data_IF_440528441464
#
_entry.id   IF_440528441464
#
_cell.length_a   1.000
_cell.length_b   1.000
_cell.length_c   1.000
_cell.angle_alpha   90.00
_cell.angle_beta   90.00
_cell.angle_gamma   90.00
#
_symmetry.space_group_name_H-M   'P 1'
#
loop_
_entity.id
_entity.type
_entity.pdbx_description
1 polymer ?
#
# COMPACT_ATOMS: atom_id res chain seq x y z
N UNK A 1 27.14 -4.73 -14.59
CA UNK A 1 25.95 -5.65 -14.51
C UNK A 1 24.93 -5.32 -15.49
N UNK A 2 24.39 -5.98 -16.45
CA UNK A 2 23.57 -6.12 -17.54
C UNK A 2 22.21 -6.38 -16.86
N UNK A 3 21.61 -5.49 -16.28
CA UNK A 3 20.34 -5.80 -15.50
C UNK A 3 19.18 -6.69 -16.75
N UNK A 4 19.37 -6.08 -18.17
CA UNK A 4 17.56 -6.33 -18.49
C UNK A 4 18.55 -7.45 -19.11
N UNK A 5 19.22 -8.20 -19.41
CA UNK A 5 19.66 -9.48 -20.02
C UNK A 5 19.35 -10.48 -18.69
N UNK A 6 20.07 -9.95 -17.59
CA UNK A 6 19.93 -10.80 -16.66
C UNK A 6 18.12 -10.98 -15.92
N UNK A 7 17.55 -10.05 -16.45
CA UNK A 7 16.10 -9.92 -15.75
C UNK A 7 15.47 -10.88 -16.78
N UNK A 8 15.78 -10.80 -18.40
CA UNK A 8 15.28 -11.92 -19.64
C UNK A 8 15.45 -13.55 -18.77
N UNK A 9 16.35 -13.16 -18.64
CA UNK A 9 17.32 -14.87 -18.15
C UNK A 9 16.57 -15.59 -16.61
N UNK A 10 15.56 -14.81 -15.98
CA UNK A 10 14.85 -14.80 -15.13
C UNK A 10 13.26 -14.99 -15.34
N UNK A 11 13.17 -14.56 -16.05
CA UNK A 11 11.58 -14.29 -16.48
C UNK A 11 10.81 -15.47 -16.58
N UNK A 12 11.52 -16.65 -17.01
CA UNK A 12 10.40 -18.21 -16.81
C UNK A 12 10.56 -18.60 -15.03
N UNK A 13 11.54 -17.95 -14.33
CA UNK A 13 11.76 -18.10 -12.56
C UNK A 13 10.27 -17.26 -11.97
N UNK A 14 10.63 -15.98 -12.70
CA UNK A 14 9.33 -15.19 -11.83
C UNK A 14 8.00 -15.26 -12.15
N UNK A 15 8.06 -15.99 -13.52
CA UNK A 15 6.21 -16.35 -14.18
C UNK A 15 5.77 -17.98 -13.04
N UNK A 16 6.55 -18.44 -13.16
CA UNK A 16 6.69 -20.03 -12.38
C UNK A 16 6.34 -19.64 -10.78
N UNK A 17 6.72 -18.55 -10.08
CA UNK A 17 6.41 -17.91 -8.73
C UNK A 17 5.61 -17.09 -8.64
N UNK A 18 5.06 -16.27 -9.47
CA UNK A 18 3.68 -15.38 -10.13
C UNK A 18 2.94 -16.87 -10.04
N UNK A 19 2.71 -17.33 -10.57
CA UNK A 19 1.69 -18.61 -11.03
C UNK A 19 1.19 -19.41 -9.75
N UNK A 20 2.39 -19.78 -9.15
CA UNK A 20 2.13 -20.62 -7.94
C UNK A 20 1.51 -19.43 -6.50
N UNK A 21 2.19 -18.90 -6.28
CA UNK A 21 1.32 -17.52 -5.52
C UNK A 21 -0.12 -17.63 -6.23
N UNK A 22 -0.51 -17.27 -7.01
CA UNK A 22 -1.34 -16.71 -7.76
C UNK A 22 -2.57 -17.57 -7.76
N UNK A 23 -2.00 -19.42 -7.48
CA UNK A 23 -3.00 -20.17 -7.56
C UNK A 23 -3.10 -20.15 -5.99
N UNK A 24 -2.48 -20.15 -4.99
CA UNK A 24 -2.39 -20.90 -3.70
C UNK A 24 -2.93 -19.28 -2.36
N UNK A 25 -3.47 -18.24 -2.89
CA UNK A 25 -3.50 -17.15 -2.09
C UNK A 25 -3.86 -17.30 -0.77
N UNK A 26 -3.56 -16.33 0.30
CA UNK A 26 -4.15 -16.00 1.35
C UNK A 26 -4.33 -14.77 1.86
N UNK A 27 -5.21 -14.59 2.26
CA UNK A 27 -5.78 -13.32 3.03
C UNK A 27 -4.94 -12.62 3.83
N UNK A 28 -5.04 -11.29 3.76
CA UNK A 28 -4.02 -10.32 4.39
C UNK A 28 -4.04 -10.91 6.48
N UNK A 29 -3.04 -11.20 6.33
CA UNK A 29 -2.56 -12.06 8.35
C UNK A 29 -2.76 -13.15 7.95
N UNK A 30 -3.17 -13.93 7.06
CA UNK A 30 -2.99 -15.74 7.38
C UNK A 30 -2.22 -15.88 6.38
N UNK A 31 -0.81 -15.39 5.86
CA UNK A 31 0.01 -15.51 4.74
C UNK A 31 1.02 -16.86 5.16
N UNK A 32 0.37 -17.91 5.93
CA UNK A 32 1.70 -18.89 6.64
C UNK A 32 2.37 -19.61 5.40
N UNK A 33 1.20 -19.95 4.55
CA UNK A 33 1.87 -20.89 3.45
C UNK A 33 2.38 -19.72 2.34
N UNK A 34 2.52 -18.64 2.37
CA UNK A 34 2.95 -17.84 1.56
C UNK A 34 4.53 -17.54 1.92
N UNK A 35 4.55 -17.24 3.27
CA UNK A 35 5.65 -16.92 4.02
C UNK A 35 6.25 -18.28 3.90
N UNK A 36 6.17 -19.28 4.15
CA UNK A 36 6.89 -20.46 3.49
C UNK A 36 7.66 -21.19 2.47
N UNK A 37 6.74 -20.69 1.74
CA UNK A 37 6.90 -20.95 0.10
C UNK A 37 8.19 -19.84 -0.31
N UNK A 38 8.26 -18.71 0.24
CA UNK A 38 9.36 -17.55 0.18
C UNK A 38 10.54 -17.78 0.50
N UNK A 39 10.57 -18.55 1.99
CA UNK A 39 11.47 -18.73 2.85
C UNK A 39 12.17 -20.85 1.96
N UNK A 40 10.97 -21.50 1.40
CA UNK A 40 12.07 -22.23 0.77
C UNK A 40 12.77 -22.01 -1.09
N UNK A 41 12.17 -20.73 -1.43
CA UNK A 41 13.00 -20.26 -2.46
C UNK A 41 13.95 -19.51 -2.00
N UNK A 42 14.52 -18.84 -1.17
CA UNK A 42 15.66 -18.51 -0.05
C UNK A 42 16.00 -19.26 -0.46
N UNK A 43 15.94 -20.22 0.46
CA UNK A 43 17.28 -21.64 1.24
C UNK A 43 17.46 -22.16 -0.25
N UNK A 44 16.79 -22.14 -1.65
CA UNK A 44 17.24 -22.75 -2.66
C UNK A 44 18.30 -21.68 -3.39
N UNK A 45 18.31 -20.53 -3.22
CA UNK A 45 18.54 -19.69 -3.59
C UNK A 45 20.54 -19.88 -3.20
N UNK A 46 19.87 -19.59 -1.60
CA UNK A 46 20.99 -19.98 -0.54
C UNK A 46 21.67 -18.50 0.18
N UNK A 47 20.15 -18.08 0.35
CA UNK A 47 20.14 -16.77 0.83
C UNK A 47 19.52 -16.55 1.99
N UNK A 48 20.71 -16.11 3.02
CA UNK A 48 20.42 -15.97 4.60
C UNK A 48 19.08 -14.93 5.12
N UNK A 49 17.93 -15.73 5.55
CA UNK A 49 16.65 -14.74 6.10
C UNK A 49 16.38 -15.03 7.82
N UNK A 50 15.57 -13.93 8.32
CA UNK A 50 15.11 -13.87 9.23
C UNK A 50 13.47 -13.73 9.18
N UNK A 51 12.83 -15.29 9.70
CA UNK A 51 11.30 -14.77 9.85
C UNK A 51 10.77 -14.26 10.57
N UNK A 52 10.53 -12.55 11.13
CA UNK A 52 10.18 -12.08 11.59
C UNK A 52 8.14 -12.12 12.30
N UNK A 53 7.96 -12.68 13.24
CA UNK A 53 6.26 -13.03 13.46
C UNK A 53 5.58 -12.01 13.32
N UNK A 54 4.31 -12.66 12.75
CA UNK A 54 3.35 -11.88 12.19
C UNK A 54 3.62 -10.66 10.96
N UNK A 55 4.99 -9.95 10.92
CA UNK A 55 5.75 -9.23 10.24
C UNK A 55 5.92 -9.84 8.51
N UNK A 56 6.69 -11.08 8.60
CA UNK A 56 6.97 -11.75 6.94
C UNK A 56 8.48 -12.14 7.11
N UNK A 57 9.08 -11.53 6.35
CA UNK A 57 10.50 -12.23 6.00
C UNK A 57 11.26 -10.79 5.71
N UNK A 58 12.33 -10.93 6.07
CA UNK A 58 14.07 -10.70 5.89
C UNK A 58 14.99 -11.51 5.33
N UNK A 59 15.40 -10.85 4.35
CA UNK A 59 16.50 -11.88 3.78
C UNK A 59 17.46 -10.49 3.46
N UNK A 60 19.06 -11.20 3.62
CA UNK A 60 20.32 -10.22 3.61
C UNK A 60 20.98 -10.96 2.37
N UNK A 61 21.69 -9.78 2.19
CA UNK A 61 22.72 -10.19 0.94
C UNK A 61 23.69 -8.98 0.43
N UNK A 62 24.99 -9.57 1.48
CA UNK A 62 26.01 -8.53 1.85
C UNK A 62 27.06 -8.79 0.35
N UNK A 63 27.31 -7.44 -0.20
CA UNK A 63 28.17 -7.45 -1.04
C UNK A 63 29.62 -8.04 -0.84
N UNK A 64 30.51 -8.00 -1.38
CA UNK A 64 31.89 -8.85 -1.08
C UNK A 64 33.33 -7.21 -1.35
N UNK A 65 32.10 -6.57 -1.75
CA UNK A 65 33.50 -5.29 -2.38
C UNK A 65 33.54 -4.11 -0.81
N UNK A 66 32.64 -4.28 0.51
CA UNK A 66 33.35 -3.38 1.14
C UNK A 66 32.70 -3.63 2.63
N UNK A 67 33.38 -3.27 3.68
CA UNK A 67 33.33 -3.43 4.77
C UNK A 67 32.43 -2.11 5.57
N UNK A 68 31.42 -1.46 5.12
CA UNK A 68 31.40 0.07 4.98
C UNK A 68 30.39 0.74 4.61
N UNK A 69 29.72 0.09 3.54
CA UNK A 69 28.75 0.62 2.27
C UNK A 69 27.23 0.56 2.49
N UNK A 70 26.72 1.03 1.57
CA UNK A 70 24.92 1.81 2.64
C UNK A 70 24.50 0.26 2.07
N UNK A 71 23.58 0.33 2.40
CA UNK A 71 22.54 -0.47 2.56
C UNK A 71 20.95 -0.07 1.87
N UNK A 72 20.63 -0.51 1.22
CA UNK A 72 19.38 -0.59 0.54
C UNK A 72 18.64 -1.60 0.60
N UNK A 73 16.74 -0.98 1.23
CA UNK A 73 15.98 -2.02 1.67
C UNK A 73 15.10 -2.25 0.15
N UNK A 74 14.58 -3.72 -0.24
CA UNK A 74 13.76 -3.62 -0.86
C UNK A 74 12.55 -4.50 -0.78
N UNK A 75 11.88 -3.91 -1.23
CA UNK A 75 10.33 -4.38 -0.68
C UNK A 75 9.17 -5.14 -2.07
N UNK A 76 8.69 -6.09 -1.10
CA UNK A 76 7.42 -6.57 -1.66
C UNK A 76 6.20 -7.24 -0.21
N UNK A 77 4.87 -6.78 -1.09
CA UNK A 77 3.62 -7.23 -0.08
C UNK A 77 3.30 -8.63 -0.45
N UNK A 78 3.08 -9.66 -0.02
CA UNK A 78 2.68 -10.61 -0.21
C UNK A 78 1.25 -11.60 -0.03
N UNK A 79 0.43 -10.93 0.37
CA UNK A 79 -1.36 -10.91 1.15
C UNK A 79 -2.26 -10.80 -0.43
N UNK A 80 -3.50 -11.58 0.10
CA UNK A 80 -4.26 -11.30 -0.67
C UNK A 80 -5.27 -11.01 -0.34
N UNK A 81 -6.65 -10.83 -1.53
CA UNK A 81 -7.71 -10.24 -0.68
C UNK A 81 -9.06 -11.37 -0.95
N UNK A 82 -9.92 -10.84 -0.21
CA UNK A 82 -10.84 -11.52 0.03
C UNK A 82 -12.26 -11.39 -1.29
N UNK A 83 -11.33 -11.81 -2.29
CA UNK A 83 -12.37 -11.39 -3.30
C UNK A 83 -12.43 -13.04 -4.39
N UNK A 84 -13.92 -12.88 -5.20
CA UNK A 84 -13.76 -14.56 -5.65
C UNK A 84 -13.31 -14.09 -7.20
N UNK A 85 -12.41 -14.70 -7.99
CA UNK A 85 -11.64 -14.13 -8.72
C UNK A 85 -12.55 -15.02 -10.17
N UNK A 86 -12.56 -14.41 -11.28
CA UNK A 86 -13.12 -14.44 -12.60
C UNK A 86 -12.37 -15.15 -13.05
N UNK A 87 -12.22 -16.33 -14.22
CA UNK A 87 -12.15 -16.89 -14.76
C UNK A 87 -11.56 -16.65 -16.32
N UNK A 88 -12.16 -15.55 -16.35
CA UNK A 88 -11.63 -14.69 -17.41
C UNK A 88 -11.30 -12.85 -17.53
N UNK A 89 -10.28 -12.67 -17.64
CA UNK A 89 -10.09 -10.39 -17.60
C UNK A 89 -10.95 -10.74 -18.95
N UNK A 90 -10.95 -9.21 -18.70
CA UNK A 90 -11.21 -8.49 -20.13
C UNK A 90 -11.34 -9.07 -21.54
N UNK A 91 -10.84 -9.88 -22.06
CA UNK A 91 -10.80 -10.09 -23.42
C UNK A 91 -10.97 -11.81 -23.19
N UNK A 92 -10.27 -12.26 -22.23
CA UNK A 92 -10.38 -13.86 -22.37
C UNK A 92 -10.18 -14.71 -21.04
N UNK A 93 -9.93 -15.95 -21.04
CA UNK A 93 -9.40 -16.66 -20.40
C UNK A 93 -8.56 -16.38 -20.30
N UNK A 94 -8.09 -16.42 -18.34
CA UNK A 94 -6.74 -16.29 -17.64
C UNK A 94 -5.68 -17.35 -17.54
N UNK A 95 -4.80 -17.49 -18.31
CA UNK A 95 -3.37 -18.17 -18.15
C UNK A 95 -3.62 -18.75 -16.51
N UNK A 96 -3.80 -18.07 -15.44
CA UNK A 96 -3.85 -18.33 -14.28
C UNK A 96 -4.88 -18.00 -13.46
N UNK A 97 -5.26 -18.94 -12.26
CA UNK A 97 -6.58 -18.63 -11.71
C UNK A 97 -6.39 -19.09 -10.42
N UNK A 98 -6.74 -18.36 -9.27
CA UNK A 98 -6.86 -18.74 -7.54
C UNK A 98 -7.72 -20.23 -7.49
N UNK A 99 -6.92 -21.30 -7.06
CA UNK A 99 -7.65 -22.24 -6.42
C UNK A 99 -8.47 -22.31 -4.70
N UNK A 100 -8.19 -20.81 -4.57
CA UNK A 100 -8.50 -20.47 -3.22
C UNK A 100 -9.95 -19.85 -3.47
N UNK A 101 -11.20 -20.69 -3.52
CA UNK A 101 -12.73 -20.30 -3.21
C UNK A 101 -12.42 -18.59 -2.40
N UNK A 102 -13.32 -17.76 -3.10
CA UNK A 102 -13.27 -16.53 -2.42
C UNK A 102 -12.09 -15.71 -2.24
N UNK A 103 -10.93 -16.31 -2.64
CA UNK A 103 -9.45 -15.58 -2.24
C UNK A 103 -8.97 -15.36 -3.85
N UNK A 104 -8.08 -13.82 -3.87
CA UNK A 104 -7.59 -13.69 -5.08
C UNK A 104 -6.69 -12.61 -4.14
N UNK A 105 -4.96 -12.82 -5.47
CA UNK A 105 -4.08 -11.44 -5.71
C UNK A 105 -4.77 -10.67 -6.40
N UNK A 106 -6.20 -9.68 -6.17
CA UNK A 106 -6.42 -8.86 -7.20
C UNK A 106 -5.75 -7.33 -6.80
N UNK A 107 -4.31 -7.46 -6.22
CA UNK A 107 -3.83 -5.83 -6.26
C UNK A 107 -2.45 -6.64 -6.89
N UNK A 108 -2.32 -7.59 -7.40
CA UNK A 108 -1.02 -8.21 -7.67
C UNK A 108 0.21 -8.48 -6.94
N UNK A 109 0.47 -8.81 -5.90
CA UNK A 109 1.26 -9.19 -4.57
C UNK A 109 2.17 -10.13 -4.65
N UNK A 110 1.55 -11.06 -5.57
CA UNK A 110 2.25 -12.20 -6.21
C UNK A 110 2.97 -11.98 -7.10
N UNK A 111 2.88 -10.62 -8.17
CA UNK A 111 3.87 -10.39 -9.17
C UNK A 111 4.98 -9.13 -8.16
N UNK A 112 4.71 -8.68 -7.74
CA UNK A 112 5.78 -8.10 -6.62
C UNK A 112 6.43 -9.27 -5.89
N UNK A 113 6.20 -10.17 -5.15
CA UNK A 113 7.05 -11.15 -4.24
C UNK A 113 7.40 -11.89 -5.82
N UNK A 114 7.18 -12.33 -6.66
CA UNK A 114 8.41 -13.02 -8.07
C UNK A 114 9.17 -11.76 -8.29
N UNK A 115 9.22 -10.62 -8.57
CA UNK A 115 9.81 -9.76 -9.23
C UNK A 115 10.90 -9.71 -8.20
N UNK A 116 10.66 -9.30 -7.04
CA UNK A 116 11.82 -9.37 -5.73
C UNK A 116 12.63 -10.69 -5.48
N UNK A 117 11.58 -12.07 -5.97
CA UNK A 117 12.52 -13.34 -5.57
C UNK A 117 13.39 -12.99 -6.51
N UNK A 118 12.67 -12.76 -7.95
CA UNK A 118 13.91 -12.69 -9.16
C UNK A 118 15.56 -11.93 -8.92
N UNK A 119 15.21 -10.93 -8.49
CA UNK A 119 16.21 -9.76 -8.57
C UNK A 119 16.95 -10.29 -7.37
N UNK A 120 16.65 -10.91 -6.26
CA UNK A 120 17.44 -11.62 -5.41
C UNK A 120 18.31 -12.74 -5.37
N UNK A 121 17.65 -13.69 -6.69
CA UNK A 121 18.68 -14.39 -7.24
C UNK A 121 19.70 -13.92 -7.95
N UNK A 122 19.41 -12.69 -8.40
CA UNK A 122 20.43 -12.07 -9.64
C UNK A 122 21.42 -11.69 -8.62
N UNK A 123 21.37 -10.78 -7.44
CA UNK A 123 21.70 -9.89 -6.77
C UNK A 123 22.84 -11.21 -5.92
N UNK A 124 22.18 -12.35 -5.82
CA UNK A 124 23.13 -13.07 -4.85
C UNK A 124 23.91 -13.89 -5.40
N UNK A 125 23.55 -14.36 -6.44
CA UNK A 125 24.79 -14.73 -8.09
C UNK A 125 26.13 -13.86 -7.93
N UNK A 126 25.39 -12.56 -7.93
CA UNK A 126 26.51 -11.75 -8.59
C UNK A 126 26.73 -10.90 -7.43
N UNK A 127 26.47 -10.94 -6.13
CA UNK A 127 26.91 -9.96 -5.20
C UNK A 127 28.32 -9.70 -4.69
N UNK A 128 29.61 -10.52 -5.53
CA UNK A 128 30.62 -9.85 -5.82
C UNK A 128 30.44 -8.69 -6.82
N UNK A 129 30.06 -8.09 -7.39
CA UNK A 129 29.85 -6.91 -7.99
C UNK A 129 28.94 -5.69 -6.90
N UNK A 130 28.20 -6.25 -5.93
CA UNK A 130 28.07 -4.96 -4.78
C UNK A 130 28.47 -4.57 -4.21
N UNK A 131 28.36 -3.59 -3.72
CA UNK A 131 29.11 -2.65 -2.80
C UNK A 131 28.31 -1.99 -1.79
N UNK A 132 28.37 -2.88 -0.92
CA UNK A 132 27.19 -2.60 0.18
C UNK A 132 26.53 -3.83 0.33
N UNK A 133 24.79 -3.59 0.90
CA UNK A 133 24.57 -4.40 1.66
C UNK A 133 23.18 -4.43 1.03
N UNK A 134 22.42 -5.47 0.55
CA UNK A 134 20.36 -5.45 -0.13
C UNK A 134 19.93 -6.38 1.03
N UNK A 135 18.92 -5.72 1.74
CA UNK A 135 18.11 -5.93 2.64
C UNK A 135 16.60 -6.17 1.48
N UNK A 136 16.41 -7.67 1.94
CA UNK A 136 14.73 -8.28 1.00
C UNK A 136 13.89 -7.63 2.41
N UNK A 137 12.91 -7.52 2.27
CA UNK A 137 11.50 -7.19 2.83
C UNK A 137 10.41 -7.68 2.22
N UNK A 138 9.69 -9.11 2.66
CA UNK A 138 8.85 -10.05 2.44
C UNK A 138 7.50 -9.03 3.13
N UNK A 139 6.38 -8.47 2.84
CA UNK A 139 5.54 -7.89 4.57
C UNK A 139 4.46 -8.91 4.27
N UNK A 140 4.21 -9.26 5.35
CA UNK A 140 2.04 -9.42 5.55
C UNK A 140 1.50 -8.70 5.17
N UNK A 141 0.45 -8.81 5.30
CA UNK A 141 -1.02 -7.62 5.72
C UNK A 141 -1.39 -6.31 5.06
N UNK A 142 -0.07 -6.68 3.83
CA UNK A 142 -0.54 -4.80 3.16
C UNK A 142 -1.80 -4.42 3.50
N UNK A 143 -2.66 -4.91 3.15
CA UNK A 143 -4.30 -4.87 3.02
C UNK A 143 -4.93 -5.00 4.29
N UNK A 144 -4.23 -4.82 4.95
CA UNK A 144 -4.57 -5.01 6.54
C UNK A 144 -4.33 -3.35 7.24
N UNK A 145 -3.30 -3.03 6.63
CA UNK A 145 -2.38 -1.87 7.42
C UNK A 145 -1.94 -2.42 8.07
N UNK A 146 -1.71 -2.89 8.84
CA UNK A 146 -0.86 -3.40 10.67
C UNK A 146 0.56 -4.13 10.45
N UNK A 147 0.97 -4.88 9.43
CA UNK A 147 1.89 -5.69 9.38
C UNK A 147 3.09 -5.55 9.17
N UNK A 148 3.28 -3.98 8.78
CA UNK A 148 4.80 -3.80 8.50
C UNK A 148 5.42 -3.02 9.98
N UNK A 149 4.28 -3.25 11.26
CA UNK A 149 4.90 -2.58 12.40
C UNK A 149 6.04 -3.63 12.62
N UNK A 150 5.29 -4.94 12.79
CA UNK A 150 6.73 -5.82 12.75
C UNK A 150 8.06 -5.74 12.21
N UNK A 151 8.35 -5.69 11.30
CA UNK A 151 9.10 -5.50 10.21
C UNK A 151 9.96 -4.33 10.27
N UNK A 152 9.33 -3.08 10.77
CA UNK A 152 10.01 -1.76 11.15
C UNK A 152 10.62 -1.98 12.23
N UNK A 153 9.58 -2.17 13.23
CA UNK A 153 10.07 -3.21 14.74
C UNK A 153 11.49 -3.52 14.72
N UNK A 154 11.58 -4.69 14.03
CA UNK A 154 12.90 -5.45 14.23
C UNK A 154 13.96 -4.38 13.80
N UNK A 155 13.67 -3.78 12.99
CA UNK A 155 14.72 -3.12 12.00
C UNK A 155 15.33 -1.97 12.71
N UNK A 156 14.82 -2.07 14.00
CA UNK A 156 14.68 -0.63 15.04
C UNK A 156 15.56 -1.66 16.10
N UNK A 157 14.81 -2.65 17.08
CA UNK A 157 15.53 -3.55 17.90
C UNK A 157 16.38 -3.83 17.77
N UNK A 158 16.78 -4.54 16.54
CA UNK A 158 18.32 -4.88 16.00
C UNK A 158 19.18 -4.12 15.33
N UNK A 159 18.70 -2.73 15.08
CA UNK A 159 19.62 -1.60 14.71
C UNK A 159 20.17 -1.81 13.45
N UNK A 160 19.43 -2.35 12.92
CA UNK A 160 19.89 -2.28 10.96
C UNK A 160 19.45 -1.19 10.40
N UNK A 161 21.33 -0.59 9.88
CA UNK A 161 21.04 0.33 9.01
C UNK A 161 20.34 0.14 7.71
N UNK A 162 19.40 1.25 7.38
CA UNK A 162 19.06 1.53 6.10
C UNK A 162 19.06 3.10 5.58
N UNK A 163 20.05 3.08 4.75
CA UNK A 163 19.94 4.55 3.81
C UNK A 163 19.41 4.52 2.68
N UNK A 164 18.61 4.01 2.18
CA UNK A 164 17.73 4.26 0.96
C UNK A 164 16.07 2.88 1.06
N UNK A 165 15.38 3.14 0.37
CA UNK A 165 14.43 2.35 0.37
C UNK A 165 13.73 2.21 -1.17
N UNK A 166 13.02 0.81 -1.55
CA UNK A 166 12.56 0.87 -3.05
C UNK A 166 11.57 -0.23 -3.25
N UNK A 167 10.14 0.05 -3.57
CA UNK A 167 9.40 -0.67 -4.17
C UNK A 167 8.53 -0.95 -5.09
N UNK A 168 7.87 -1.45 -5.42
CA UNK A 168 6.63 -0.84 -6.71
C UNK A 168 5.85 -1.82 -6.86
N UNK A 169 4.85 -0.80 -7.49
CA UNK A 169 3.48 -1.55 -7.53
C UNK A 169 3.05 -1.99 -8.66
N UNK A 170 2.38 -2.81 -8.84
CA UNK A 170 2.21 -2.92 -10.66
C UNK A 170 0.43 -2.65 -10.43
N UNK A 171 0.71 -1.77 -11.89
CA UNK A 171 -0.30 -0.64 -12.68
C UNK A 171 -1.41 -0.98 -13.72
N UNK A 172 -2.30 -1.49 -13.74
CA UNK A 172 -2.84 -1.81 -14.88
C UNK A 172 -3.35 -0.44 -16.02
N UNK A 173 -3.53 0.54 -15.21
CA UNK A 173 -3.32 1.66 -16.33
C UNK A 173 -1.93 2.16 -16.87
N UNK A 174 -0.69 2.26 -16.47
CA UNK A 174 0.02 2.30 -17.23
C UNK A 174 0.57 0.42 -18.53
N UNK A 175 0.73 0.74 -19.09
CA UNK A 175 0.75 -0.11 -20.37
C UNK A 175 1.85 -0.90 -19.80
N UNK A 176 2.42 -2.52 -20.16
CA UNK A 176 3.43 -3.05 -20.26
C UNK A 176 4.46 -2.83 -20.29
N UNK A 177 5.87 -2.66 -20.15
CA UNK A 177 7.09 -1.78 -20.24
C UNK A 177 7.26 -0.83 -20.22
N UNK A 178 6.42 -0.10 -19.53
CA UNK A 178 6.60 1.58 -19.03
C UNK A 178 6.65 1.31 -17.34
N UNK A 179 7.26 2.71 -16.52
CA UNK A 179 7.32 2.61 -15.82
C UNK A 179 6.75 4.25 -15.04
N UNK A 180 5.66 4.29 -13.93
CA UNK A 180 5.53 6.14 -13.68
C UNK A 180 6.67 5.87 -11.96
N UNK A 181 7.58 6.98 -11.95
CA UNK A 181 8.08 7.62 -10.89
C UNK A 181 7.72 8.43 -10.53
N UNK A 182 6.95 8.72 -9.70
CA UNK A 182 5.93 10.10 -9.31
C UNK A 182 6.90 11.43 -8.00
N UNK A 183 7.10 12.40 -8.12
CA UNK A 183 7.73 13.28 -7.45
C UNK A 183 6.76 13.79 -5.95
N UNK A 184 7.28 13.46 -4.73
CA UNK A 184 6.52 14.10 -3.60
C UNK A 184 5.12 12.72 -3.49
N UNK A 185 4.12 13.30 -3.64
CA UNK A 185 3.00 12.60 -2.72
C UNK A 185 2.60 11.38 -3.94
N UNK A 186 3.09 9.70 -3.53
CA UNK A 186 2.45 8.82 -4.66
C UNK A 186 0.98 8.32 -4.38
N UNK A 187 1.15 7.40 -2.99
CA UNK A 187 -0.21 7.37 -2.46
C UNK A 187 -0.93 7.71 -1.27
N UNK A 188 -2.29 8.08 -1.30
CA UNK A 188 -2.99 9.10 -0.14
C UNK A 188 -2.72 8.07 1.05
N UNK A 189 -2.75 9.09 1.86
CA UNK A 189 -2.90 9.05 3.91
C UNK A 189 -4.16 8.51 3.74
N UNK A 190 -5.12 7.80 5.23
CA UNK A 190 -5.74 8.12 5.18
C UNK A 190 -6.89 7.52 6.57
N UNK A 191 -7.98 8.00 6.90
CA UNK A 191 -8.55 8.29 7.90
C UNK A 191 -9.59 8.00 7.64
N UNK A 192 -10.66 6.32 8.68
CA UNK A 192 -11.56 5.79 8.26
C UNK A 192 -11.98 5.64 9.03
N UNK A 193 -12.94 5.89 9.29
CA UNK A 193 -14.25 6.24 10.72
C UNK A 193 -15.99 5.42 10.04
N UNK A 194 -16.00 4.96 11.70
CA UNK A 194 -17.63 4.48 11.82
C UNK A 194 -18.35 5.34 13.03
N UNK A 195 -19.26 6.32 12.76
CA UNK A 195 -19.62 6.78 14.31
C UNK A 195 -21.62 6.86 13.76
N UNK A 196 -22.14 6.85 14.87
CA UNK A 196 -23.11 7.00 14.90
C UNK A 196 -23.81 7.79 15.79
N UNK A 197 -25.38 8.33 15.42
CA UNK A 197 -25.55 9.71 15.79
C UNK A 197 -26.60 9.00 16.79
N UNK A 198 -26.76 9.09 18.09
CA UNK A 198 -27.97 9.00 18.64
C UNK A 198 -28.89 9.77 19.20
N UNK A 199 -30.24 10.10 18.90
CA UNK A 199 -31.01 10.68 19.40
C UNK A 199 -32.49 10.05 20.22
N UNK A 200 -33.57 10.75 19.87
CA UNK A 200 -34.76 10.19 20.30
C UNK A 200 -36.03 10.12 19.20
N UNK A 201 -35.77 8.76 18.83
CA UNK A 201 -36.89 8.33 18.24
C UNK A 201 -38.45 8.49 18.60
N UNK A 202 -38.93 8.14 17.47
CA UNK A 202 -40.72 8.67 17.63
C UNK A 202 -41.82 7.99 16.09
N UNK A 203 -43.00 8.51 16.04
CA UNK A 203 -43.41 8.61 15.39
C UNK A 203 -43.67 9.56 13.86
N UNK A 204 -43.34 9.34 12.73
CA UNK A 204 -42.71 10.02 11.95
C UNK A 204 -44.05 11.20 11.54
N UNK A 205 -44.90 11.20 12.36
CA UNK A 205 -46.31 12.07 12.54
C UNK A 205 -45.96 13.61 13.42
N UNK A 206 -45.13 13.09 14.39
CA UNK A 206 -44.94 14.07 15.37
C UNK A 206 -43.50 14.05 15.76
N UNK A 207 -42.43 14.64 14.47
CA UNK A 207 -41.20 15.35 14.80
C UNK A 207 -40.96 16.11 15.66
N UNK A 208 -41.97 16.88 16.65
CA UNK A 208 -41.87 17.95 17.65
C UNK A 208 -41.87 16.89 19.11
N UNK A 209 -41.79 15.68 18.92
CA UNK A 209 -41.39 15.17 20.66
C UNK A 209 -40.54 13.63 20.03
N UNK A 210 -39.78 13.98 18.77
CA UNK A 210 -38.31 13.42 18.54
C UNK A 210 -37.40 13.94 18.44
N UNK A 211 -36.00 13.47 18.41
CA UNK A 211 -34.67 14.27 18.33
C UNK A 211 -34.34 13.40 16.97
N UNK A 212 -34.69 14.04 15.85
CA UNK A 212 -34.28 13.11 14.80
C UNK A 212 -32.50 12.61 14.18
N UNK A 213 -32.37 11.49 13.89
CA UNK A 213 -30.46 11.64 13.68
C UNK A 213 -30.51 11.44 12.49
N UNK A 214 -31.05 11.57 11.32
CA UNK A 214 -31.37 11.44 10.03
C UNK A 214 -31.45 12.91 9.79
N UNK A 215 -31.91 14.02 10.46
CA UNK A 215 -31.80 15.20 10.05
C UNK A 215 -30.26 16.24 10.93
N UNK A 216 -30.10 15.46 12.11
CA UNK A 216 -28.68 15.96 12.22
C UNK A 216 -27.63 15.18 11.11
N UNK A 217 -27.80 14.28 11.44
CA UNK A 217 -26.71 13.77 9.68
C UNK A 217 -26.31 14.33 8.37
N UNK A 218 -27.74 14.65 8.21
CA UNK A 218 -27.79 15.71 6.89
C UNK A 218 -26.95 17.07 6.91
N UNK A 219 -27.49 17.64 8.20
CA UNK A 219 -26.42 18.70 8.84
C UNK A 219 -25.12 18.88 8.66
N UNK A 220 -24.12 17.20 9.76
CA UNK A 220 -22.95 16.78 9.80
C UNK A 220 -22.68 17.05 8.28
N UNK A 221 -22.96 15.96 7.39
CA UNK A 221 -22.37 15.94 6.17
C UNK A 221 -22.12 17.05 5.11
N UNK A 222 -23.61 17.65 5.48
CA UNK A 222 -23.60 19.25 5.01
C UNK A 222 -21.80 20.09 5.25
N UNK A 223 -21.95 20.18 6.70
CA UNK A 223 -20.94 20.83 7.15
C UNK A 223 -20.08 20.11 6.92
N UNK A 224 -19.41 18.89 7.10
CA UNK A 224 -17.94 18.21 6.41
C UNK A 224 -17.77 18.28 5.03
N UNK A 225 -18.80 18.76 4.10
CA UNK A 225 -18.26 18.77 2.83
C UNK A 225 -18.19 20.22 2.60
N UNK A 226 -18.87 21.26 3.76
CA UNK A 226 -18.04 22.85 3.23
C UNK A 226 -16.86 23.08 4.14
N UNK A 227 -16.87 22.06 4.95
CA UNK A 227 -15.29 21.81 5.60
C UNK A 227 -14.20 21.92 4.21
N UNK A 228 -14.07 21.08 3.57
CA UNK A 228 -12.89 21.21 2.46
C UNK A 228 -13.32 22.31 1.52
N UNK A 229 -14.38 22.94 1.15
CA UNK A 229 -13.88 24.16 0.70
C UNK A 229 -13.59 25.32 1.39
N UNK A 230 -13.65 25.35 3.03
CA UNK A 230 -13.24 26.73 3.39
C UNK A 230 -12.01 26.43 4.49
N UNK A 231 -11.82 24.76 5.26
CA UNK A 231 -10.93 25.29 5.84
C UNK A 231 -9.64 24.25 5.05
N UNK A 232 -9.61 23.71 4.55
CA UNK A 232 -8.37 23.37 3.57
C UNK A 232 -8.06 24.01 2.37
N UNK A 233 -6.83 24.16 2.50
CA UNK A 233 -6.44 24.95 1.23
C UNK A 233 -6.57 24.56 0.02
N UNK A 234 -7.18 25.35 -1.18
CA UNK A 234 -7.11 24.86 -2.41
C UNK A 234 -5.82 24.03 -3.22
N UNK A 235 -4.70 24.05 -3.00
CA UNK A 235 -3.45 23.76 -3.37
C UNK A 235 -3.77 22.16 -2.60
N UNK A 236 -4.17 22.07 -1.70
CA UNK A 236 -4.15 20.58 -0.93
C UNK A 236 -4.95 19.16 -1.47
N UNK A 237 -4.90 18.12 -1.54
CA UNK A 237 -5.91 17.04 -1.48
C UNK A 237 -6.03 16.56 -0.07
N UNK A 238 -7.70 16.71 -0.44
CA UNK A 238 -8.89 15.88 0.89
C UNK A 238 -9.92 15.78 0.06
N UNK A 239 -9.91 14.21 -0.30
CA UNK A 239 -10.97 13.36 -0.72
C UNK A 239 -12.02 13.09 0.43
N UNK A 240 -12.89 12.95 0.53
CA UNK A 240 -14.23 12.49 1.54
C UNK A 240 -15.03 11.92 1.14
N UNK A 241 -15.32 10.94 1.68
CA UNK A 241 -16.63 10.27 1.42
C UNK A 241 -17.35 9.47 2.35
N UNK A 242 -18.53 9.20 2.72
CA UNK A 242 -19.82 8.55 3.35
C UNK A 242 -20.07 7.40 2.26
N UNK A 243 -19.71 6.11 3.11
CA UNK A 243 -19.95 5.07 2.06
C UNK A 243 -21.10 4.32 2.37
N UNK A 244 -21.52 4.06 3.85
CA UNK A 244 -22.66 3.46 4.37
C UNK A 244 -23.42 4.26 5.11
N UNK A 245 -24.94 4.54 5.35
CA UNK A 245 -25.64 5.07 6.39
C UNK A 245 -26.81 3.81 6.74
N UNK A 246 -26.68 3.47 7.67
CA UNK A 246 -27.77 3.05 8.31
C UNK A 246 -28.78 3.47 9.17
N UNK A 247 -30.27 3.28 9.24
CA UNK A 247 -31.13 3.76 10.42
C UNK A 247 -32.30 3.36 10.15
N UNK A 248 -33.27 3.77 9.93
CA UNK A 248 -34.69 2.93 10.61
C UNK A 248 -35.11 2.02 9.28
N UNK A 249 -35.63 0.94 9.12
CA UNK A 249 -36.43 0.52 7.83
C UNK A 249 -37.40 0.85 7.80
N UNK A 250 -38.33 1.89 8.39
CA UNK A 250 -39.52 2.01 8.38
C UNK A 250 -39.74 3.23 7.80
N UNK A 251 -40.49 3.39 7.32
CA UNK A 251 -40.64 4.98 6.76
C UNK A 251 -42.11 5.90 7.63
N UNK A 252 -42.18 5.30 8.13
CA UNK A 252 -42.79 6.17 9.38
C UNK A 252 -42.78 6.31 10.45
N UNK A 253 -41.46 5.48 10.82
CA UNK A 253 -40.30 5.16 12.46
C UNK A 253 -38.97 6.91 12.14
N UNK A 254 -39.43 7.65 13.02
CA UNK A 254 -38.05 8.57 13.52
C UNK A 254 -37.13 7.27 14.51
N UNK A 255 -35.80 7.32 13.87
CA UNK A 255 -35.01 6.38 14.16
C UNK A 255 -34.67 7.06 15.46
N UNK A 256 -34.08 5.81 16.59
CA UNK A 256 -32.95 6.59 17.80
C UNK A 256 -32.18 6.41 17.37
N UNK A 257 -31.42 5.77 16.53
CA UNK A 257 -29.71 5.80 16.01
C UNK A 257 -29.49 5.93 14.03
N UNK A 258 -29.03 6.46 14.18
CA UNK A 258 -28.19 6.64 12.54
C UNK A 258 -26.95 6.10 12.51
N UNK A 259 -26.26 5.05 12.13
CA UNK A 259 -24.66 5.07 11.66
C UNK A 259 -24.11 5.49 10.51
N UNK A 260 -23.28 5.81 10.44
CA UNK A 260 -22.47 6.09 8.99
C UNK A 260 -21.31 5.84 9.12
N UNK A 261 -20.69 5.82 8.14
CA UNK A 261 -19.35 5.01 7.89
C UNK A 261 -18.64 5.48 6.42
N UNK A 262 -17.46 6.17 6.50
CA UNK A 262 -16.54 6.62 5.46
C UNK A 262 -14.95 6.78 5.26
N UNK A 263 -14.60 7.80 4.40
CA UNK A 263 -13.11 7.75 4.98
C UNK A 263 -12.61 8.95 3.95
N UNK A 264 -10.98 9.51 4.72
CA UNK A 264 -10.52 10.83 4.11
C UNK A 264 -9.38 10.50 3.55
N UNK A 265 -8.91 11.11 2.64
CA UNK A 265 -7.88 10.73 1.54
C UNK A 265 -7.38 11.92 1.59
N UNK A 266 -5.92 11.79 1.33
CA UNK A 266 -5.36 13.17 1.71
C UNK A 266 -3.31 12.69 1.72
N UNK A 267 -2.62 13.66 1.26
CA UNK A 267 -1.15 13.78 0.81
C UNK A 267 -0.62 14.62 2.19
N UNK A 268 -0.78 15.41 2.78
CA UNK A 268 -0.41 15.65 3.74
C UNK A 268 -1.19 15.32 5.05
N UNK A 269 -0.58 14.13 5.85
CA UNK A 269 -0.68 13.90 7.46
C UNK A 269 -1.14 14.99 8.30
N UNK A 270 0.32 16.06 8.31
CA UNK A 270 0.18 16.60 9.40
C UNK A 270 -0.99 18.18 9.54
N UNK A 271 -0.98 18.68 8.28
CA UNK A 271 -2.25 19.54 8.32
C UNK A 271 -3.02 19.17 7.76
N UNK A 272 -3.58 18.68 7.00
CA UNK A 272 -4.76 18.11 6.16
C UNK A 272 -5.21 16.86 7.12
N UNK A 273 -4.76 15.59 7.39
CA UNK A 273 -5.18 14.52 7.58
C UNK A 273 -6.05 14.86 9.36
N UNK A 274 -4.45 15.06 9.84
CA UNK A 274 -4.76 15.73 11.28
C UNK A 274 -6.19 16.39 11.68
N UNK A 275 -6.05 17.95 10.71
CA UNK A 275 -6.85 18.64 10.89
C UNK A 275 -8.21 18.79 10.44
N UNK A 276 -8.53 17.19 9.45
CA UNK A 276 -9.60 17.36 9.13
C UNK A 276 -10.10 16.07 10.10
N UNK A 277 -9.61 15.01 10.96
CA UNK A 277 -10.22 14.40 11.99
C UNK A 277 -10.54 15.24 13.44
N UNK A 278 -9.79 16.21 13.48
CA UNK A 278 -9.84 17.31 14.40
C UNK A 278 -11.39 18.03 14.32
N UNK A 279 -11.34 18.37 13.21
CA UNK A 279 -12.72 19.12 12.26
C UNK A 279 -13.94 18.18 12.07
N UNK A 280 -13.93 17.08 12.18
CA UNK A 280 -14.57 15.62 11.86
C UNK A 280 -15.28 15.75 13.50
N UNK A 281 -14.60 15.64 14.61
CA UNK A 281 -15.12 15.32 15.95
C UNK A 281 -15.69 16.88 16.39
N UNK A 282 -15.26 17.81 15.93
CA UNK A 282 -15.49 19.25 16.52
C UNK A 282 -17.52 19.38 15.28
N UNK A 283 -17.26 18.98 14.35
CA UNK A 283 -18.56 19.24 13.69
C UNK A 283 -19.40 18.80 14.20
N UNK A 284 -19.51 17.03 14.33
CA UNK A 284 -20.24 16.02 14.52
C UNK A 284 -20.58 16.62 16.18
N UNK A 285 -19.92 16.81 16.86
CA UNK A 285 -20.03 17.13 18.18
C UNK A 285 -20.99 18.45 18.25
N UNK A 286 -20.71 19.10 17.89
CA UNK A 286 -21.68 20.99 17.96
C UNK A 286 -22.78 20.36 16.89
N UNK A 287 -22.59 19.77 15.95
CA UNK A 287 -24.22 19.49 15.49
C UNK A 287 -25.21 18.72 16.08
N UNK A 288 -24.57 17.47 16.41
CA UNK A 288 -25.34 16.76 17.23
C UNK A 288 -26.04 17.26 18.69
N UNK A 289 -25.28 18.47 19.35
CA UNK A 289 -25.93 19.08 20.32
C UNK A 289 -27.28 19.96 19.82
N UNK A 290 -26.46 20.42 19.18
CA UNK A 290 -27.90 21.38 18.24
C UNK A 290 -29.34 20.78 17.46
N UNK A 291 -28.95 19.29 17.25
CA UNK A 291 -30.53 18.67 17.13
C UNK A 291 -30.69 18.20 18.29
N UNK A 292 -30.25 18.30 19.59
CA UNK A 292 -30.45 17.79 20.72
C UNK A 292 -30.06 15.80 20.43
N UNK A 293 -29.13 15.64 19.54
CA UNK A 293 -28.57 14.11 19.53
C UNK A 293 -27.44 14.13 20.33
N UNK A 294 -26.57 13.00 20.60
CA UNK A 294 -25.62 13.02 20.71
C UNK A 294 -24.59 12.07 19.80
N UNK A 295 -22.77 12.21 20.10
CA UNK A 295 -22.25 11.27 18.94
C UNK A 295 -21.93 10.21 19.99
N UNK A 296 -21.52 8.94 19.24
CA UNK A 296 -20.94 7.65 19.93
C UNK A 296 -20.10 7.72 18.25
N UNK A 297 -18.41 7.27 18.49
CA UNK A 297 -17.61 7.07 17.56
C UNK A 297 -16.89 5.66 17.50
N UNK A 298 -17.87 4.61 16.80
CA UNK A 298 -17.34 3.23 17.10
C UNK A 298 -16.34 2.66 16.27
N UNK A 299 -15.87 3.58 15.48
CA UNK A 299 -14.35 3.01 14.96
C UNK A 299 -13.80 3.99 14.18
N UNK A 300 -12.24 4.26 14.61
CA UNK A 300 -11.35 4.83 13.87
C UNK A 300 -10.09 3.99 13.45
N UNK A 301 -9.83 4.72 12.29
CA UNK A 301 -8.00 4.31 11.61
C UNK A 301 -7.33 5.46 11.49
N UNK A 302 -6.60 5.75 11.70
CA UNK A 302 -4.93 6.82 11.26
C UNK A 302 -6.07 7.95 11.89
N UNK A 303 -4.90 9.65 11.45
CA UNK A 303 -4.97 9.71 10.19
C UNK A 303 -3.36 8.73 10.01
N UNK A 304 -3.45 7.56 8.73
CA UNK A 304 -2.32 6.99 8.49
C UNK A 304 -1.52 8.05 7.18
N UNK A 305 0.03 7.79 7.13
CA UNK A 305 0.80 8.17 6.30
C UNK A 305 0.34 8.49 5.37
N UNK A 306 1.03 9.22 3.94
CA UNK A 306 0.88 9.27 2.91
C UNK A 306 1.97 8.68 2.30
N UNK A 307 2.02 8.24 1.24
CA UNK A 307 3.38 7.49 0.75
C UNK A 307 3.78 8.64 0.12
N UNK A 308 5.45 9.20 0.24
CA UNK A 308 5.66 10.48 0.13
C UNK A 308 7.04 9.83 -0.76
N UNK A 309 7.90 9.68 -1.77
CA UNK A 309 8.58 9.74 -2.87
C UNK A 309 10.20 11.02 -2.06
N UNK A 310 11.05 10.25 -1.63
CA UNK A 310 12.08 11.39 -1.36
C UNK A 310 12.29 11.87 -3.23
N UNK A 311 12.61 13.38 -3.08
CA UNK A 311 13.42 13.86 -4.28
C UNK A 311 14.71 13.32 -5.07
N UNK A 312 15.51 13.20 -4.23
CA UNK A 312 16.60 12.66 -4.93
C UNK A 312 16.71 11.39 -5.12
N UNK A 313 15.95 10.56 -4.11
CA UNK A 313 15.49 9.14 -4.62
C UNK A 313 15.00 9.17 -6.06
N UNK A 314 13.92 9.66 -6.19
CA UNK A 314 13.34 9.83 -7.70
C UNK A 314 14.51 10.28 -8.76
N UNK A 315 14.80 11.37 -8.64
CA UNK A 315 16.21 11.97 -9.33
C UNK A 315 16.94 10.78 -10.00
N UNK A 316 17.74 9.85 -8.69
CA UNK A 316 18.24 8.39 -9.15
C UNK A 316 17.54 7.58 -9.62
N UNK A 317 16.18 7.38 -9.36
CA UNK A 317 15.49 6.24 -10.13
C UNK A 317 14.78 6.93 -11.25
N UNK A 318 14.70 7.66 -11.97
CA UNK A 318 14.71 8.18 -13.11
C UNK A 318 15.90 7.89 -13.97
N UNK A 319 17.11 8.27 -13.43
CA UNK A 319 18.22 8.33 -14.28
C UNK A 319 18.93 6.71 -14.23
N UNK A 320 18.85 5.91 -13.47
CA UNK A 320 19.08 4.97 -13.59
C UNK A 320 18.29 4.32 -14.49
N UNK A 321 16.49 3.71 -14.53
CA UNK A 321 15.74 3.28 -14.60
C UNK A 321 15.50 3.37 -15.96
N UNK A 322 15.59 4.66 -16.38
CA UNK A 322 15.46 5.75 -17.80
C UNK A 322 16.46 5.15 -18.71
N UNK A 323 18.11 4.64 -18.45
CA UNK A 323 18.84 4.43 -19.11
C UNK A 323 19.09 2.46 -19.45
N UNK A 324 17.89 1.77 -18.39
CA UNK A 324 17.60 0.52 -18.85
C UNK A 324 16.31 0.24 -19.50
N UNK A 325 15.62 0.84 -19.32
CA UNK A 325 13.93 1.25 -20.11
C UNK A 325 13.57 1.84 -20.99
N UNK A 326 14.62 3.11 -21.43
CA UNK A 326 14.26 3.94 -22.10
C UNK A 326 13.76 4.80 -21.55
N UNK A 327 14.21 6.49 -21.72
CA UNK A 327 13.38 7.37 -20.57
C UNK A 327 11.99 7.67 -21.22
N UNK A 328 11.85 7.48 -22.67
CA UNK A 328 10.06 7.27 -23.17
C UNK A 328 9.65 6.24 -22.30
N UNK A 329 10.05 5.66 -21.72
CA UNK A 329 9.00 4.58 -21.06
C UNK A 329 8.95 4.95 -19.54
N UNK A 330 9.07 6.25 -19.10
CA UNK A 330 9.11 6.62 -17.81
C UNK A 330 7.83 7.48 -17.97
N UNK A 331 6.68 7.14 -17.82
CA UNK A 331 5.43 8.23 -17.99
C UNK A 331 4.87 8.46 -16.92
N UNK A 332 4.39 9.50 -17.27
CA UNK A 332 3.24 10.78 -16.02
C UNK A 332 2.33 9.90 -16.02
N UNK A 333 1.79 9.69 -14.39
CA UNK A 333 0.48 9.89 -14.04
C UNK A 333 -0.16 10.44 -13.28
N UNK A 334 -1.07 10.56 -12.77
CA UNK A 334 -1.51 11.30 -11.37
C UNK A 334 -1.48 10.27 -9.95
N UNK A 335 -1.35 10.69 -8.85
CA UNK A 335 -1.24 10.16 -7.72
C UNK A 335 -2.12 9.19 -7.36
N UNK A 336 -2.06 7.75 -6.94
CA UNK A 336 -3.27 7.08 -6.40
C UNK A 336 -3.86 7.28 -5.57
N UNK A 337 -4.97 7.24 -5.01
CA UNK A 337 -5.82 7.70 -3.98
C UNK A 337 -5.79 6.63 -2.75
N UNK A 338 -5.32 5.26 -3.42
CA UNK A 338 -5.09 4.15 -2.46
C UNK A 338 -4.04 4.46 -0.72
N UNK A 339 -4.47 4.16 -0.07
CA UNK A 339 -3.24 3.93 1.03
C UNK A 339 -1.88 2.95 0.87
N UNK A 340 -0.96 3.07 1.25
CA UNK A 340 0.02 1.69 1.34
C UNK A 340 1.07 1.64 1.90
N UNK A 341 1.11 0.52 2.68
CA UNK A 341 2.08 0.11 4.14
C UNK A 341 3.54 0.99 4.04
N UNK A 342 4.31 0.78 2.55
CA UNK A 342 5.18 1.34 2.57
C UNK A 342 5.16 3.03 2.30
N UNK A 343 4.44 4.17 2.85
CA UNK A 343 4.51 5.12 3.68
C UNK A 343 5.31 4.86 5.35
N UNK A 344 4.83 3.75 6.09
CA UNK A 344 5.64 4.04 7.35
C UNK A 344 7.52 4.09 6.55
N UNK A 345 7.48 3.11 5.89
CA UNK A 345 8.62 2.58 5.53
C UNK A 345 9.35 4.12 5.16
N UNK A 346 8.91 4.77 4.54
CA UNK A 346 9.56 6.33 3.72
C UNK A 346 9.44 7.32 4.73
N UNK A 347 8.57 6.89 6.17
CA UNK A 347 8.81 7.75 7.33
C UNK A 347 10.08 7.55 7.91
N UNK A 348 10.76 6.31 7.85
CA UNK A 348 11.70 5.94 8.80
C UNK A 348 12.97 6.47 7.76
N UNK A 349 12.90 6.18 6.52
CA UNK A 349 14.16 6.03 5.48
C UNK A 349 13.69 6.56 4.15
N UNK A 350 15.19 7.17 3.69
CA UNK A 350 14.54 7.60 1.98
C UNK A 350 14.17 6.52 1.19
N UNK A 351 13.32 7.26 0.45
CA UNK A 351 13.00 5.98 -0.90
C UNK A 351 11.96 6.17 -1.39
N UNK A 352 11.84 5.44 -3.03
CA UNK A 352 11.36 5.70 -3.71
C UNK A 352 10.45 4.26 -4.14
N UNK A 353 8.62 4.57 -4.89
CA UNK A 353 8.04 3.82 -5.25
C UNK A 353 7.56 4.04 -6.25
N UNK A 354 7.13 2.64 -6.94
CA UNK A 354 7.31 3.27 -8.61
C UNK A 354 6.19 2.49 -9.18
N UNK A 355 5.49 3.07 -10.20
CA UNK A 355 4.56 2.30 -10.66
C UNK A 355 5.22 1.19 -11.96
N UNK A 356 4.97 -0.10 -11.87
CA UNK A 356 5.35 -0.86 -13.01
C UNK A 356 3.52 -1.28 -14.04
N UNK A 357 4.24 -0.66 -15.30
CA UNK A 357 2.76 -1.33 -15.95
C UNK A 357 2.79 -2.57 -16.43
N UNK A 358 1.30 -2.74 -16.31
CA UNK A 358 1.13 -4.28 -16.36
C UNK A 358 -0.29 -4.34 -17.29
N UNK A 359 -0.76 -2.97 -17.72
CA UNK A 359 -1.84 -2.78 -18.68
C UNK A 359 -1.23 -3.19 -20.08
N UNK A 360 -2.37 -4.19 -20.21
CA UNK A 360 -2.24 -4.90 -21.85
C UNK A 360 -3.58 -5.06 -22.78
N UNK A 361 -4.08 -3.95 -23.46
CA UNK A 361 -5.69 -4.03 -23.69
C UNK A 361 -5.97 -5.37 -24.95
N UNK A 362 -4.26 -5.71 -25.58
CA UNK A 362 -4.82 -7.32 -26.33
C UNK A 362 -4.75 -8.07 -25.58
N UNK A 363 -3.84 -7.73 -24.04
CA UNK A 363 -4.50 -9.56 -23.54
C UNK A 363 -5.56 -9.42 -22.65
N UNK A 364 -5.97 -7.90 -22.23
CA UNK A 364 -7.14 -7.81 -21.46
C UNK A 364 -6.76 -7.49 -19.48
N UNK A 365 -5.46 -7.38 -19.27
CA UNK A 365 -4.37 -6.72 -18.30
C UNK A 365 -4.90 -5.29 -17.79
N UNK A 366 -5.98 -4.83 -18.32
CA UNK A 366 -6.28 -3.33 -18.08
C UNK A 366 -7.22 -3.44 -17.00
N UNK A 367 -8.30 -4.42 -16.57
CA UNK A 367 -9.19 -4.34 -15.20
C UNK A 367 -8.15 -4.16 -13.97
N UNK A 368 -9.24 -2.74 -13.52
CA UNK A 368 -8.76 -2.26 -12.36
C UNK A 368 -8.57 -3.24 -10.99
N UNK A 369 -7.23 -2.96 -10.20
CA UNK A 369 -6.95 -3.12 -8.53
C UNK A 369 -7.94 -3.76 -8.22
N UNK A 370 -8.10 -4.62 -6.84
CA UNK A 370 -9.77 -5.09 -6.35
C UNK A 370 -10.83 -5.65 -7.51
N UNK A 371 -10.92 -5.80 -8.50
CA UNK A 371 -11.58 -6.53 -8.73
C UNK A 371 -11.46 -7.76 -9.33
N UNK A 372 -12.90 -8.79 -9.80
CA UNK A 372 -12.68 -10.19 -9.95
C UNK A 372 -12.16 -10.18 -11.27
N UNK A 373 -11.83 -9.21 -12.24
CA UNK A 373 -11.61 -9.27 -13.45
C UNK A 373 -9.96 -9.20 -13.55
N UNK A 374 -9.21 -8.47 -12.32
CA UNK A 374 -8.04 -7.95 -12.73
C UNK A 374 -6.91 -8.98 -12.42
N UNK A 375 -6.19 -8.71 -13.84
CA UNK A 375 -4.97 -10.09 -14.22
C UNK A 375 -3.50 -9.08 -14.93
N UNK A 376 -2.76 -9.67 -14.58
CA UNK A 376 -1.27 -9.30 -14.72
C UNK A 376 -0.73 -9.58 -16.14
N UNK A 377 -0.48 -8.77 -17.29
CA UNK A 377 0.91 -9.01 -18.30
C UNK A 377 2.31 -9.01 -17.98
N UNK A 378 2.24 -10.66 -17.71
CA UNK A 378 3.76 -11.37 -17.12
C UNK A 378 4.81 -10.54 -17.41
N UNK A 379 4.49 -10.05 -18.90
CA UNK A 379 6.07 -9.45 -19.61
C UNK A 379 6.64 -8.68 -19.03
N UNK A 380 5.69 -7.57 -18.09
CA UNK A 380 5.49 -6.61 -17.19
C UNK A 380 7.10 -6.83 -16.60
N UNK A 381 6.94 -8.34 -15.76
CA UNK A 381 8.41 -8.79 -14.79
C UNK A 381 10.00 -8.42 -15.61
N UNK A 382 10.21 -8.65 -16.92
CA UNK A 382 11.47 -8.35 -17.35
C UNK A 382 11.97 -6.87 -16.94
N UNK A 383 10.59 -5.72 -17.01
CA UNK A 383 11.19 -4.33 -16.70
C UNK A 383 11.01 -4.56 -15.28
N UNK A 384 10.09 -4.84 -14.39
CA UNK A 384 10.36 -4.96 -12.45
C UNK A 384 11.73 -5.22 -11.92
N UNK A 385 12.19 -6.67 -12.56
CA UNK A 385 13.53 -7.23 -12.16
C UNK A 385 14.56 -6.58 -12.56
N UNK A 386 14.65 -5.87 -14.05
CA UNK A 386 15.49 -4.99 -14.21
C UNK A 386 15.71 -3.85 -13.70
N UNK A 387 14.39 -3.22 -13.54
CA UNK A 387 14.71 -1.99 -12.30
C UNK A 387 15.08 -1.95 -11.02
N UNK A 388 14.50 -2.90 -10.47
CA UNK A 388 15.01 -3.35 -9.12
C UNK A 388 16.38 -3.74 -9.35
N UNK A 389 17.38 -4.04 -9.74
CA UNK A 389 18.32 -4.72 -9.98
C UNK A 389 19.51 -3.12 -10.45
N UNK A 390 19.06 -2.39 -11.28
CA UNK A 390 19.32 -1.22 -11.49
C UNK A 390 19.41 -0.31 -10.46
N UNK A 391 18.34 0.06 -9.45
CA UNK A 391 18.49 0.93 -8.79
C UNK A 391 19.08 0.30 -7.76
N UNK A 392 18.84 -0.73 -6.91
CA UNK A 392 19.49 -1.35 -5.74
C UNK A 392 21.29 -1.28 -6.15
N UNK A 393 21.71 -1.46 -7.14
CA UNK A 393 22.95 -1.44 -7.82
C UNK A 393 23.81 -0.30 -8.06
N UNK A 394 22.66 0.75 -8.62
CA UNK A 394 23.23 2.44 -8.60
C UNK A 394 23.09 3.01 -7.36
N UNK A 395 22.20 2.85 -6.69
CA UNK A 395 21.87 3.61 -5.74
C UNK A 395 23.04 3.03 -4.10
N UNK A 396 23.88 1.69 -4.00
CA UNK A 396 24.65 1.68 -3.47
C UNK A 396 26.05 1.95 -3.79
N UNK A 397 26.58 2.18 -5.42
CA UNK A 397 27.13 2.56 -5.78
C UNK A 397 27.03 4.45 -6.17
N UNK A 398 26.00 4.92 -5.63
CA UNK A 398 25.86 6.22 -6.23
C UNK A 398 26.83 6.85 -4.89
N UNK A 399 27.34 8.18 -4.99
CA UNK A 399 27.33 9.40 -4.26
C UNK A 399 26.85 10.30 -3.92
N UNK A 400 25.37 10.12 -3.91
CA UNK A 400 24.44 11.16 -3.53
C UNK A 400 24.40 11.00 -2.53
N UNK A 401 24.40 12.00 -1.90
CA UNK A 401 23.94 12.48 -0.21
C UNK A 401 22.20 12.24 -0.75
N UNK A 402 21.26 11.68 0.38
CA UNK A 402 20.48 11.97 0.44
C UNK A 402 20.22 12.60 2.06
N UNK A 403 19.51 13.86 2.02
CA UNK A 403 19.12 14.91 2.63
C UNK A 403 17.57 14.06 3.42
N UNK A 404 17.25 13.93 4.66
CA UNK A 404 16.08 13.32 4.96
C UNK A 404 16.46 13.14 6.44
N UNK A 405 14.87 13.55 7.01
CA UNK A 405 15.01 13.80 8.59
C UNK A 405 13.94 12.38 8.59
N UNK A 406 14.57 11.28 9.43
CA UNK A 406 13.59 10.43 9.65
C UNK A 406 12.81 11.06 10.99
N UNK A 407 11.07 9.83 11.30
CA UNK A 407 10.36 10.35 11.71
C UNK A 407 10.97 10.14 13.26
N UNK A 408 10.85 10.79 14.67
CA UNK A 408 11.93 10.14 15.80
C UNK A 408 10.98 10.20 16.77
N UNK A 409 9.67 9.84 15.91
CA UNK A 409 8.29 9.82 17.03
C UNK A 409 8.54 8.29 17.88
N UNK A 410 7.55 7.71 18.77
CA UNK A 410 7.29 6.41 19.11
C UNK A 410 6.91 5.66 17.84
N UNK A 411 7.46 4.48 16.67
CA UNK A 411 6.88 3.49 16.17
C UNK A 411 5.22 2.99 16.11
N UNK A 412 5.11 3.00 17.55
CA UNK A 412 3.78 2.08 18.00
C UNK A 412 2.99 3.73 17.25
N UNK A 413 3.06 4.49 17.28
CA UNK A 413 1.62 5.84 17.57
C UNK A 413 1.61 6.48 16.01
N UNK A 414 2.29 5.79 14.86
CA UNK A 414 2.13 5.27 13.65
C UNK A 414 0.90 4.23 12.89
N UNK A 415 0.64 3.45 13.92
CA UNK A 415 -0.33 2.11 13.81
C UNK A 415 -1.89 2.35 14.63
N UNK A 416 -2.73 1.82 14.45
CA UNK A 416 -3.81 1.20 15.20
C UNK A 416 -3.58 0.56 16.37
N UNK A 417 -4.38 0.74 17.19
CA UNK A 417 -4.92 -0.56 18.06
C UNK A 417 -4.76 -2.08 17.96
N UNK A 418 -5.42 -2.06 16.67
CA UNK A 418 -5.26 -3.81 15.73
C UNK A 418 -4.17 -4.12 16.06
N UNK A 419 -2.73 -3.49 15.45
CA UNK A 419 -1.57 -4.60 15.40
C UNK A 419 -1.32 -5.84 16.90
N UNK A 420 -2.44 -4.91 18.10
CA UNK A 420 -2.29 -5.86 18.89
C UNK A 420 -3.12 -7.16 19.03
N UNK A 421 -4.09 -7.11 17.96
CA UNK A 421 -5.29 -8.27 17.81
C UNK A 421 -4.52 -8.85 16.59
N UNK A 422 -3.50 -9.18 16.17
CA UNK A 422 -3.45 -10.06 15.19
C UNK A 422 -2.63 -11.25 16.11
N UNK A 423 -3.40 -12.39 14.99
CA UNK A 423 -2.45 -13.48 15.40
C UNK A 423 -1.39 -14.06 14.85
N UNK A 424 -0.86 -14.99 15.72
CA UNK A 424 0.68 -15.58 14.75
C UNK A 424 0.16 -16.45 14.12
#
# INVERSE_FOLDING_TARGET
MDCWKLAEQQFDYAKKIRRHLHMHPEVSGKERNTVRYIVEQLNEIGIPYTVVPKGGVFATIDGICDHGGKTILLRADIDALPIEEKKCNLKGPKECVSETPGVSHACGHDGHTAILLAAAKILFQHRHEINGRVLLMFERGEEGNENAYYLLKHLQDHKIRVDGSWALHLAPMVSTGQMAILDGGVMAGLYAFSATVRGRGGHGSRPDLASNPVDCFSAINTALSAYRLREVSPFDCLSYSICIVKGSELGNIIPETLQFTGSARFYDQESVGKGFRQAFHRICDHIAAAYGCEMEYDFELGPLAALINQPQCVELAREIIGQIISPDNLVKIDPWTGSESMAEVHLLYPGVFCFLGIGNQKKGTCAEAHTPEFDVDEDAFVTGIAAALGYATGFLNSDQKIEFTPYSGDLRALYSDAVDKLED
#
